data_IF_969873310906
#
_entry.id   IF_969873310906
#
_cell.length_a   1.000
_cell.length_b   1.000
_cell.length_c   1.000
_cell.angle_alpha   90.00
_cell.angle_beta   90.00
_cell.angle_gamma   90.00
#
_symmetry.space_group_name_H-M   'P 1'
#
loop_
_entity.id
_entity.type
_entity.pdbx_description
1 polymer ?
#
# COMPACT_ATOMS: atom_id res chain seq x y z
N UNK A 1 -18.15 -12.15 5.15
CA UNK A 1 -17.39 -10.79 4.86
C UNK A 1 -16.12 -10.99 4.28
N UNK A 2 -16.03 -11.30 2.66
CA UNK A 2 -14.75 -12.18 2.36
C UNK A 2 -13.25 -11.40 2.12
N UNK A 3 -13.74 -9.77 2.07
CA UNK A 3 -12.89 -8.81 2.04
C UNK A 3 -13.51 -7.29 2.49
N UNK A 4 -12.97 -7.07 3.77
CA UNK A 4 -13.87 -6.29 4.31
C UNK A 4 -13.16 -5.08 3.82
N UNK A 5 -11.75 -4.83 3.02
CA UNK A 5 -10.97 -3.90 2.93
C UNK A 5 -11.20 -3.20 1.65
N UNK A 6 -12.00 -4.17 0.15
CA UNK A 6 -12.39 -3.60 -0.48
C UNK A 6 -13.92 -3.27 -0.09
N UNK A 7 -14.23 -3.84 -0.12
CA UNK A 7 -15.95 -3.14 0.70
C UNK A 7 -16.02 -1.70 1.53
N UNK A 8 -15.02 -1.66 2.28
CA UNK A 8 -14.79 -0.20 2.90
C UNK A 8 -14.21 1.00 1.61
N UNK A 9 -13.38 0.60 0.99
CA UNK A 9 -12.88 1.55 -0.44
C UNK A 9 -14.19 1.26 -0.90
N UNK A 10 -14.59 0.52 -1.67
CA UNK A 10 -16.14 1.13 -2.18
C UNK A 10 -16.98 1.63 -1.89
N UNK A 11 -17.07 1.42 -0.62
CA UNK A 11 -18.27 2.31 -0.18
C UNK A 11 -18.14 3.57 0.28
N UNK A 12 -16.75 4.08 0.22
CA UNK A 12 -16.21 5.47 0.74
C UNK A 12 -16.24 5.88 -0.88
N UNK A 13 -15.90 5.47 -1.93
CA UNK A 13 -15.97 5.91 -3.18
C UNK A 13 -17.34 6.40 -3.65
N UNK A 14 -18.41 5.53 -3.18
CA UNK A 14 -19.77 5.74 -3.56
C UNK A 14 -20.18 7.02 -3.29
N UNK A 15 -20.08 6.96 -2.03
CA UNK A 15 -20.28 8.32 -1.03
C UNK A 15 -19.40 9.31 -1.95
N UNK A 16 -18.13 9.30 -2.24
CA UNK A 16 -17.09 10.54 -2.68
C UNK A 16 -17.11 10.24 -4.18
N UNK A 17 -18.14 10.69 -5.31
CA UNK A 17 -17.86 10.43 -6.71
C UNK A 17 -16.92 11.15 -7.68
N UNK A 18 -16.75 12.50 -7.00
CA UNK A 18 -15.84 13.12 -7.12
C UNK A 18 -14.53 13.46 -7.01
N UNK A 19 -14.45 12.78 -5.85
CA UNK A 19 -12.94 12.38 -5.50
C UNK A 19 -12.56 11.92 -6.50
N UNK A 20 -11.23 12.21 -7.17
CA UNK A 20 -10.62 11.49 -7.55
C UNK A 20 -9.45 10.69 -7.33
N UNK A 21 -8.36 10.51 -6.35
CA UNK A 21 -7.70 10.11 -5.99
C UNK A 21 -8.03 9.40 -4.45
N UNK A 22 -7.90 7.99 -4.12
CA UNK A 22 -7.66 7.31 -2.71
C UNK A 22 -6.85 7.01 -2.18
N UNK A 23 -5.80 6.82 -1.30
CA UNK A 23 -5.00 7.10 -0.73
C UNK A 23 -5.25 5.88 0.91
N UNK A 24 -4.37 4.82 0.55
CA UNK A 24 -4.50 4.01 1.91
C UNK A 24 -3.19 3.94 2.36
N UNK A 25 -3.09 3.57 3.87
CA UNK A 25 -1.76 2.64 4.41
C UNK A 25 -2.24 1.76 4.55
N UNK A 26 -1.19 0.56 5.05
CA UNK A 26 -2.15 -0.41 5.24
C UNK A 26 -0.85 -1.38 6.15
N UNK A 27 -1.20 -2.40 7.08
CA UNK A 27 0.15 -3.44 7.25
C UNK A 27 0.56 -4.20 6.47
N UNK A 28 1.75 -5.07 6.35
CA UNK A 28 2.34 -5.36 5.69
C UNK A 28 1.60 -7.19 5.33
N UNK A 29 1.28 -7.53 6.34
CA UNK A 29 0.34 -8.73 6.82
C UNK A 29 -0.73 -8.75 6.06
N UNK A 30 -1.14 -7.57 6.07
CA UNK A 30 -2.47 -7.19 5.03
C UNK A 30 -3.27 -7.97 3.62
N UNK A 31 -4.07 -8.57 3.65
CA UNK A 31 -4.62 -9.48 2.78
C UNK A 31 -5.08 -8.33 1.56
N UNK A 32 -4.18 -8.64 0.85
CA UNK A 32 -4.38 -7.47 -0.04
C UNK A 32 -4.57 -7.79 -1.57
N UNK A 33 -6.17 -8.07 -1.41
CA UNK A 33 -7.07 -8.08 -2.85
C UNK A 33 -6.43 -7.66 -4.04
N UNK A 34 -7.20 -8.10 -5.76
CA UNK A 34 -6.98 -7.78 -6.41
C UNK A 34 -8.27 -6.74 -6.62
N UNK A 35 -9.45 -7.19 -5.90
CA UNK A 35 -10.50 -6.21 -5.94
C UNK A 35 -10.06 -4.65 -5.04
N UNK A 36 -9.57 -5.24 -3.95
CA UNK A 36 -8.82 -3.58 -2.77
C UNK A 36 -7.97 -2.90 -4.56
N UNK A 37 -6.76 -3.93 -4.51
CA UNK A 37 -6.04 -2.70 -5.69
C UNK A 37 -6.77 -1.87 -6.57
N UNK A 38 -8.05 -2.60 -7.39
CA UNK A 38 -8.68 -1.84 -7.95
C UNK A 38 -9.75 -0.06 -7.75
N UNK A 39 -9.73 -0.43 -6.60
CA UNK A 39 -10.62 0.40 -5.53
C UNK A 39 -9.61 1.27 -4.89
N UNK A 40 -8.31 1.32 -5.24
CA UNK A 40 -7.46 2.01 -4.54
C UNK A 40 -6.46 2.83 -5.94
N UNK A 41 -6.06 4.77 -5.61
CA UNK A 41 -5.26 5.03 -6.49
C UNK A 41 -3.60 4.78 -6.40
N UNK A 42 -3.49 4.87 -4.55
CA UNK A 42 -2.21 5.18 -3.89
C UNK A 42 -2.29 4.01 -2.55
N UNK A 43 -0.80 3.60 -2.25
CA UNK A 43 -0.43 2.62 -1.14
C UNK A 43 0.36 2.64 -0.65
N UNK A 44 0.44 2.36 0.54
CA UNK A 44 1.96 2.13 1.21
C UNK A 44 1.55 1.09 2.54
N UNK A 45 2.41 0.56 2.39
CA UNK A 45 2.73 -0.30 3.40
C UNK A 45 3.80 -0.87 4.39
N UNK A 46 3.79 -1.29 5.88
CA UNK A 46 4.94 -1.25 6.26
C UNK A 46 5.89 -2.44 5.70
N UNK A 47 6.97 -1.67 6.31
CA UNK A 47 8.28 -2.28 6.13
C UNK A 47 9.11 -3.14 6.93
N UNK A 48 8.96 -2.86 8.03
CA UNK A 48 9.01 -3.44 8.91
C UNK A 48 8.66 -4.53 10.09
N UNK A 49 8.90 -5.44 10.49
CA UNK A 49 8.56 -6.67 11.27
C UNK A 49 9.42 -6.97 12.78
N UNK A 50 9.22 -6.21 13.57
CA UNK A 50 8.29 -5.44 14.12
C UNK A 50 7.92 -4.42 13.58
N UNK A 51 6.55 -4.49 13.70
CA UNK A 51 5.66 -2.62 12.94
C UNK A 51 6.05 -1.58 14.01
N UNK A 52 7.09 -0.71 13.39
CA UNK A 52 7.82 0.60 14.34
C UNK A 52 7.47 1.76 12.94
N UNK A 53 7.17 0.98 12.09
CA UNK A 53 7.14 2.46 10.72
C UNK A 53 5.64 3.09 10.16
N UNK A 54 4.92 2.60 11.09
CA UNK A 54 2.98 2.50 10.80
C UNK A 54 3.02 3.73 10.83
N UNK A 55 3.90 4.75 11.69
CA UNK A 55 3.02 6.52 11.36
C UNK A 55 3.89 6.68 10.15
N UNK A 56 5.26 6.59 9.88
CA UNK A 56 6.32 6.87 8.89
C UNK A 56 5.27 6.38 7.59
N UNK A 57 4.84 5.09 7.32
CA UNK A 57 4.01 4.60 6.16
C UNK A 57 2.62 5.35 6.02
N UNK A 58 1.90 5.80 6.93
CA UNK A 58 0.46 6.86 6.91
C UNK A 58 1.26 8.19 6.55
N UNK A 59 2.32 8.41 6.50
CA UNK A 59 2.68 9.30 6.39
C UNK A 59 3.20 9.63 4.70
N UNK A 60 3.70 8.73 4.41
CA UNK A 60 4.04 8.03 2.84
C UNK A 60 3.04 8.37 2.20
N UNK A 61 1.82 7.31 2.24
CA UNK A 61 0.35 7.29 1.77
C UNK A 61 0.06 8.85 1.35
N UNK A 62 0.51 9.73 2.44
CA UNK A 62 -0.53 11.08 2.51
C UNK A 62 0.75 12.12 1.66
N UNK A 63 2.28 11.51 1.74
CA UNK A 63 2.82 12.65 1.03
C UNK A 63 2.66 12.38 -0.55
N UNK A 64 2.17 11.06 -1.06
CA UNK A 64 2.32 10.26 -2.21
C UNK A 64 1.19 11.17 -2.81
N UNK A 65 -0.20 11.01 -1.74
CA UNK A 65 -1.52 11.55 -1.82
C UNK A 65 -1.26 12.91 -2.58
N UNK A 66 -0.29 13.86 -1.78
CA UNK A 66 -0.61 15.13 -1.80
C UNK A 66 0.65 15.82 -2.87
N UNK A 67 1.33 15.06 -3.43
CA UNK A 67 2.26 15.20 -4.53
C UNK A 67 1.68 15.03 -5.67
N UNK A 68 0.22 14.18 -5.63
CA UNK A 68 -0.16 14.24 -7.00
C UNK A 68 -1.35 14.82 -7.12
N UNK A 69 -1.68 15.75 -5.68
CA UNK A 69 -2.55 16.79 -6.00
C UNK A 69 -1.79 18.55 -6.37
N UNK A 70 -0.92 18.37 -6.23
CA UNK A 70 -0.10 19.75 -6.26
C UNK A 70 -0.84 19.96 -7.72
N UNK A 71 -1.01 21.02 -8.41
CA UNK A 71 -1.69 21.51 -9.97
C UNK A 71 -0.92 21.33 -10.89
N UNK A 72 0.78 21.65 -10.79
CA UNK A 72 1.81 21.68 -11.21
C UNK A 72 2.17 20.39 -11.74
N UNK A 73 1.04 19.32 -11.25
CA UNK A 73 1.88 17.60 -11.32
C UNK A 73 0.28 17.42 -11.93
N UNK A 74 -1.01 17.42 -11.26
CA UNK A 74 -2.21 17.00 -11.42
C UNK A 74 -2.32 16.26 -12.74
N UNK A 75 -2.19 17.06 -13.75
CA UNK A 75 -2.27 17.11 -15.47
C UNK A 75 -1.41 15.82 -15.68
N UNK A 76 -0.23 15.77 -15.27
CA UNK A 76 1.41 15.32 -16.04
C UNK A 76 1.06 13.59 -15.18
N UNK A 77 0.69 13.82 -14.22
CA UNK A 77 1.27 12.27 -12.94
C UNK A 77 -0.14 12.07 -12.53
N UNK A 78 -0.35 10.69 -13.07
CA UNK A 78 -1.29 9.95 -12.34
C UNK A 78 -0.60 8.81 -11.98
N UNK A 79 -1.02 8.47 -10.69
CA UNK A 79 -0.89 7.42 -10.22
C UNK A 79 -1.26 5.89 -10.73
N UNK A 80 -0.37 4.48 -11.05
CA UNK A 80 -0.99 3.48 -11.44
C UNK A 80 -0.41 2.51 -10.21
N UNK A 81 -1.67 1.94 -10.31
CA UNK A 81 -1.32 0.42 -9.19
C UNK A 81 -1.66 -0.67 -9.77
N UNK A 82 -0.50 -1.24 -9.28
CA UNK A 82 -0.46 -2.77 -10.07
C UNK A 82 -0.28 -3.64 -8.86
N UNK A 83 -1.10 -4.78 -9.08
CA UNK A 83 -1.13 -5.95 -8.12
C UNK A 83 -0.62 -7.19 -8.54
N UNK A 84 0.59 -7.59 -7.96
CA UNK A 84 0.75 -9.11 -8.43
C UNK A 84 1.10 -10.17 -7.40
N UNK A 85 -0.33 -11.10 -7.07
CA UNK A 85 -0.12 -12.13 -6.06
C UNK A 85 1.00 -13.11 -6.69
N UNK A 86 1.99 -13.11 -5.68
CA UNK A 86 3.17 -14.30 -5.59
C UNK A 86 2.75 -15.61 -4.87
N UNK A 87 2.68 -16.67 -5.21
CA UNK A 87 1.58 -17.95 -4.45
C UNK A 87 2.45 -18.28 -3.46
N UNK A 88 2.61 -17.43 -2.71
CA UNK A 88 3.94 -18.12 -1.69
C UNK A 88 2.97 -17.89 -0.76
N UNK A 89 3.58 -18.73 0.85
CA UNK A 89 3.29 -18.72 1.82
C UNK A 89 4.18 -18.01 2.41
N UNK A 90 4.81 -17.23 3.22
CA UNK A 90 5.85 -17.46 4.17
C UNK A 90 5.42 -17.74 5.64
N UNK A 91 6.75 -18.56 6.01
CA UNK A 91 6.76 -19.25 7.45
C UNK A 91 6.85 -17.67 8.90
N UNK A 92 6.26 -17.45 9.80
CA UNK A 92 6.26 -16.38 10.45
C UNK A 92 8.13 -16.15 10.66
N UNK A 93 8.68 -17.00 10.98
CA UNK A 93 10.22 -16.43 11.13
C UNK A 93 11.03 -15.66 9.93
N UNK A 94 10.12 -15.95 8.56
CA UNK A 94 10.56 -15.18 7.29
C UNK A 94 10.59 -13.75 6.83
N UNK A 95 9.31 -13.70 8.03
CA UNK A 95 8.85 -12.05 7.55
C UNK A 95 9.31 -11.43 8.64
N UNK A 96 10.67 -11.58 9.37
CA UNK A 96 11.30 -10.63 10.30
C UNK A 96 11.76 -10.16 9.43
N UNK A 97 12.16 -8.42 9.45
CA UNK A 97 12.57 -7.73 8.74
C UNK A 97 13.86 -7.55 9.33
N UNK A 98 14.22 -7.55 10.31
CA UNK A 98 15.52 -7.27 11.27
C UNK A 98 16.60 -8.25 11.03
N UNK A 99 16.07 -9.52 10.89
CA UNK A 99 17.01 -10.88 10.61
C UNK A 99 16.57 -12.16 9.55
N UNK A 100 17.23 -12.93 9.16
CA UNK A 100 17.08 -14.24 8.19
C UNK A 100 17.21 -13.43 6.83
N UNK A 101 16.46 -13.99 6.14
CA UNK A 101 15.61 -13.81 5.01
C UNK A 101 14.71 -12.60 4.46
N UNK A 102 13.84 -12.33 5.99
CA UNK A 102 12.88 -11.22 5.56
C UNK A 102 13.94 -9.51 5.27
N UNK A 103 15.41 -9.58 6.52
CA UNK A 103 15.95 -8.47 6.11
C UNK A 103 16.58 -8.71 5.10
N UNK A 104 17.38 -9.57 3.81
CA UNK A 104 17.98 -9.64 2.94
C UNK A 104 16.97 -9.05 1.74
N UNK A 105 15.46 -9.65 1.82
CA UNK A 105 14.83 -9.30 0.99
C UNK A 105 14.27 -7.91 0.70
N UNK A 106 14.08 -7.19 1.99
CA UNK A 106 13.56 -5.64 2.49
C UNK A 106 14.84 -5.18 2.23
N UNK A 107 16.06 -5.54 2.35
CA UNK A 107 17.25 -4.74 1.78
C UNK A 107 17.66 -4.45 0.70
N UNK A 108 17.32 -5.86 -0.24
CA UNK A 108 17.14 -6.13 -1.90
C UNK A 108 16.16 -4.83 -2.22
N UNK A 109 14.95 -4.87 -1.93
CA UNK A 109 13.78 -4.17 -2.06
C UNK A 109 13.73 -2.66 -2.16
N UNK A 110 14.67 -2.54 -1.05
CA UNK A 110 15.19 -0.36 -0.86
C UNK A 110 16.17 -0.06 -2.23
N UNK A 111 16.70 -1.41 -3.29
CA UNK A 111 17.54 -0.82 -4.28
C UNK A 111 16.65 -0.19 -5.27
N UNK A 112 15.20 -0.41 -5.58
CA UNK A 112 14.47 0.12 -6.23
C UNK A 112 13.53 0.55 -6.05
N UNK A 113 12.92 1.71 -4.85
CA UNK A 113 12.87 2.48 -4.68
C UNK A 113 13.86 4.00 -5.24
#
# INVERSE_FOLDING_TARGET
VDDAEAELVEAVRDELPCVRLVAASFDLHGNFSERLGAALDICAAYKTMPHVDAEETKAKALRMLLTCLQPARAQSMQPVLVVLPIPVMQPGDCVLTTEGRGRELYQWLRNLE
#
